data_IF_245418032569
#
_entry.id   IF_245418032569
#
_cell.length_a   1.000
_cell.length_b   1.000
_cell.length_c   1.000
_cell.angle_alpha   90.00
_cell.angle_beta   90.00
_cell.angle_gamma   90.00
#
_symmetry.space_group_name_H-M   'P 1'
#
loop_
_entity.id
_entity.type
_entity.pdbx_description
1 polymer ?
#
# COMPACT_ATOMS: atom_id res chain seq x y z
N UNK A 1 5.91 8.18 -15.25
CA UNK A 1 6.32 7.72 -13.94
C UNK A 1 5.33 8.09 -12.81
N UNK A 2 4.86 6.82 -12.95
CA UNK A 2 3.88 6.81 -11.65
C UNK A 2 3.76 6.99 -10.44
N UNK A 3 4.07 8.48 -9.76
CA UNK A 3 4.34 8.61 -8.30
C UNK A 3 3.37 8.37 -7.64
N UNK A 4 3.50 6.75 -7.32
CA UNK A 4 1.95 5.71 -6.24
C UNK A 4 2.12 6.94 -4.88
N UNK A 5 1.50 7.80 -4.68
CA UNK A 5 1.47 8.64 -3.70
C UNK A 5 0.73 7.75 -2.81
N UNK A 6 1.31 7.46 -1.62
CA UNK A 6 0.38 6.63 -0.06
C UNK A 6 -1.32 7.72 0.07
N UNK A 7 -1.95 6.75 0.11
CA UNK A 7 -3.32 7.16 0.29
C UNK A 7 -3.11 8.65 1.17
N UNK A 8 -2.12 8.13 2.55
CA UNK A 8 -1.88 9.53 3.49
C UNK A 8 -1.77 10.74 2.57
N UNK A 9 -0.38 10.64 1.89
CA UNK A 9 -0.05 11.84 1.08
C UNK A 9 -1.32 12.55 -0.06
N UNK A 10 -1.83 11.66 -0.16
CA UNK A 10 -3.27 12.47 -1.09
C UNK A 10 -4.20 12.92 -0.16
N UNK A 11 -4.48 12.22 0.62
CA UNK A 11 -5.48 13.23 1.82
C UNK A 11 -4.99 14.41 2.21
N UNK A 12 -3.44 14.59 2.82
CA UNK A 12 -2.38 16.04 2.81
C UNK A 12 -2.58 16.88 1.84
N UNK A 13 -2.67 16.47 0.61
CA UNK A 13 -2.77 17.42 -1.08
C UNK A 13 -4.27 17.78 -1.02
N UNK A 14 -4.95 17.25 -0.88
CA UNK A 14 -6.75 17.42 -0.85
C UNK A 14 -6.61 18.78 -0.02
N UNK A 15 -6.39 18.07 1.29
CA UNK A 15 -6.74 18.94 2.52
C UNK A 15 -6.24 20.53 2.14
N UNK A 16 -4.59 20.35 1.62
CA UNK A 16 -4.12 21.92 1.60
C UNK A 16 -4.36 22.54 0.36
N UNK A 17 -4.78 21.78 -0.75
CA UNK A 17 -5.31 22.18 -2.02
C UNK A 17 -7.04 23.24 -1.75
N UNK A 18 -7.73 22.23 -1.04
CA UNK A 18 -9.23 22.59 -0.42
C UNK A 18 -8.59 24.16 0.47
N UNK A 19 -7.86 24.23 1.11
CA UNK A 19 -7.27 24.81 2.19
C UNK A 19 -6.96 26.07 1.44
N UNK A 20 -6.17 25.72 0.39
CA UNK A 20 -5.57 27.12 -0.67
C UNK A 20 -6.81 27.85 -1.00
N UNK A 21 -7.69 26.77 -2.12
CA UNK A 21 -9.06 27.28 -2.39
C UNK A 21 -9.72 28.57 -1.64
N UNK A 22 -10.08 27.93 -0.66
CA UNK A 22 -11.09 28.63 0.31
C UNK A 22 -10.40 29.99 0.80
N UNK A 23 -8.87 29.31 1.49
CA UNK A 23 -8.66 31.12 2.16
C UNK A 23 -8.46 32.04 0.60
N UNK A 24 -8.01 31.70 -0.58
CA UNK A 24 -7.70 32.13 -1.43
C UNK A 24 -9.07 33.16 -2.15
N UNK A 25 -10.03 32.27 -2.07
CA UNK A 25 -11.17 33.10 -2.74
C UNK A 25 -11.82 33.98 -1.28
N UNK A 26 -11.66 33.83 -0.41
CA UNK A 26 -11.86 34.47 0.42
C UNK A 26 -10.96 35.84 0.68
N UNK A 27 -9.06 35.31 0.69
CA UNK A 27 -8.77 36.41 0.51
C UNK A 27 -8.97 37.57 -0.30
N UNK A 28 -9.61 36.98 -1.54
CA UNK A 28 -9.36 38.05 -3.00
C UNK A 28 -11.05 38.78 -2.58
N UNK A 29 -11.72 38.32 -2.08
CA UNK A 29 -13.03 38.51 -1.42
C UNK A 29 -13.11 39.99 -0.46
N UNK A 30 -11.88 39.75 0.53
CA UNK A 30 -12.14 40.70 1.34
C UNK A 30 -11.00 41.94 0.72
N UNK A 31 -10.19 41.73 -0.44
CA UNK A 31 -9.56 42.97 -0.77
C UNK A 31 -10.35 43.66 -1.67
N UNK A 32 -11.31 42.85 -2.26
CA UNK A 32 -12.40 43.14 -3.16
C UNK A 32 -13.53 43.80 -2.49
N UNK A 33 -14.13 44.10 -1.70
CA UNK A 33 -14.82 44.59 -0.52
C UNK A 33 -14.41 45.53 -0.07
N UNK A 34 -13.12 45.59 0.49
CA UNK A 34 -12.42 46.80 1.12
C UNK A 34 -12.28 47.68 0.03
N UNK A 35 -12.16 47.58 -1.21
CA UNK A 35 -11.30 48.31 -2.42
C UNK A 35 -12.63 49.21 -2.62
N UNK A 36 -13.81 47.99 -2.78
CA UNK A 36 -14.97 48.72 -3.31
C UNK A 36 -15.65 50.03 -2.48
N UNK A 37 -15.84 49.03 -0.94
CA UNK A 37 -16.20 50.13 -0.09
C UNK A 37 -15.50 51.84 0.45
N UNK A 38 -13.82 51.55 0.21
CA UNK A 38 -13.28 52.72 0.31
C UNK A 38 -13.22 53.56 -1.00
N UNK A 39 -13.72 53.15 -1.97
CA UNK A 39 -14.21 53.76 -3.33
C UNK A 39 -15.48 54.77 -2.81
N UNK A 40 -16.35 54.23 -2.63
CA UNK A 40 -17.70 54.42 -2.45
C UNK A 40 -17.68 55.63 -1.14
N UNK A 41 -17.10 55.23 -0.23
CA UNK A 41 -16.63 56.25 0.90
C UNK A 41 -15.94 57.59 0.85
N UNK A 42 -15.11 56.87 0.18
CA UNK A 42 -14.56 58.30 -0.62
C UNK A 42 -15.51 59.72 -1.55
N UNK A 43 -15.79 58.79 -2.45
CA UNK A 43 -16.70 59.97 -2.95
C UNK A 43 -17.83 60.34 -2.10
N UNK A 44 -18.43 59.64 -1.31
CA UNK A 44 -19.58 60.47 -0.67
C UNK A 44 -18.73 61.61 0.36
N UNK A 45 -17.68 60.87 0.98
CA UNK A 45 -17.44 61.86 2.25
C UNK A 45 -16.20 63.24 0.67
N UNK A 46 -16.25 63.14 0.06
CA UNK A 46 -15.70 64.14 -0.88
C UNK A 46 -16.88 65.00 -1.61
N UNK A 47 -18.06 64.59 -1.86
CA UNK A 47 -19.26 64.99 -2.35
C UNK A 47 -19.54 66.40 -1.07
N UNK A 48 -19.71 65.48 -0.11
CA UNK A 48 -20.28 66.38 1.27
C UNK A 48 -19.84 67.04 1.82
N UNK A 49 -18.28 67.02 1.91
CA UNK A 49 -17.37 68.04 2.60
C UNK A 49 -17.04 69.39 1.53
N UNK A 50 -17.16 69.03 -0.13
CA UNK A 50 -17.29 69.98 -1.11
C UNK A 50 -18.82 70.67 -0.71
N UNK A 51 -19.96 69.98 -0.84
CA UNK A 51 -21.35 70.55 -0.41
C UNK A 51 -20.99 71.60 1.12
N UNK A 52 -20.53 71.27 2.00
CA UNK A 52 -20.30 72.06 3.07
C UNK A 52 -19.56 73.17 2.97
N UNK A 53 -18.69 72.83 2.20
CA UNK A 53 -17.95 74.43 2.08
C UNK A 53 -18.54 75.36 1.34
N UNK A 54 -19.46 74.61 0.61
CA UNK A 54 -19.62 75.73 -0.89
C UNK A 54 -21.33 75.90 0.14
N UNK A 55 -21.73 75.95 1.33
CA UNK A 55 -22.83 76.40 2.21
C UNK A 55 -21.90 77.02 2.89
N UNK A 56 -21.30 77.47 3.15
CA UNK A 56 -20.64 78.63 3.94
C UNK A 56 -20.80 79.75 3.16
N UNK A 57 -21.18 80.67 4.13
CA UNK A 57 -21.66 82.38 3.66
C UNK A 57 -20.39 83.14 3.36
N UNK A 58 -19.27 82.84 3.90
CA UNK A 58 -17.94 83.83 3.30
C UNK A 58 -16.79 82.99 2.67
N UNK A 59 -16.80 83.57 1.63
CA UNK A 59 -15.38 83.65 0.73
C UNK A 59 -13.93 83.27 1.99
N UNK A 60 -14.38 84.21 2.65
CA UNK A 60 -12.62 84.30 3.45
C UNK A 60 -12.74 83.47 4.69
N UNK A 61 -13.57 82.84 4.64
CA UNK A 61 -13.82 80.78 6.10
C UNK A 61 -13.39 79.95 4.73
N UNK A 62 -12.98 80.47 3.56
CA UNK A 62 -12.62 79.00 2.82
C UNK A 62 -11.08 78.45 3.49
N UNK A 63 -10.90 77.29 3.45
CA UNK A 63 -8.87 77.05 3.66
C UNK A 63 -8.84 76.25 3.04
N UNK A 64 -7.60 76.59 1.96
CA UNK A 64 -7.29 75.63 1.32
C UNK A 64 -6.88 74.27 1.63
N UNK A 65 -6.89 73.90 3.08
CA UNK A 65 -6.83 72.43 3.48
C UNK A 65 -7.89 72.85 4.65
N UNK A 66 -8.84 72.37 4.31
CA UNK A 66 -10.10 71.85 4.84
C UNK A 66 -10.37 70.94 5.90
N UNK A 67 -9.93 69.84 5.67
CA UNK A 67 -9.12 68.46 6.37
C UNK A 67 -7.91 68.03 6.27
N UNK A 68 -7.49 67.52 7.03
CA UNK A 68 -6.51 66.08 6.75
C UNK A 68 -6.02 65.67 5.73
N UNK A 69 -5.16 66.47 4.58
CA UNK A 69 -5.01 65.60 3.58
C UNK A 69 -5.62 65.76 2.10
N UNK A 70 -6.60 66.52 2.42
CA UNK A 70 -7.46 67.76 1.21
C UNK A 70 -7.08 69.06 1.09
N UNK A 71 -6.94 69.09 -0.20
CA UNK A 71 -7.02 70.46 -0.85
C UNK A 71 -7.98 71.03 -1.27
N UNK A 72 -8.30 71.95 -0.91
CA UNK A 72 -9.79 73.03 -1.58
C UNK A 72 -9.07 74.32 -2.69
N UNK A 73 -10.14 73.99 -3.82
CA UNK A 73 -9.82 75.43 -5.22
C UNK A 73 -11.24 75.76 -5.20
N UNK A 74 -10.77 77.26 -5.68
CA UNK A 74 -11.99 77.79 -6.06
C UNK A 74 -11.89 78.82 -7.33
N UNK A 75 -12.51 78.85 -8.51
CA UNK A 75 -12.26 80.03 -9.49
C UNK A 75 -11.93 81.26 -9.17
N UNK A 76 -13.05 81.61 -8.01
CA UNK A 76 -12.98 82.84 -6.70
C UNK A 76 -12.22 82.92 -5.83
N UNK A 77 -10.97 81.89 -5.96
CA UNK A 77 -10.55 81.64 -4.69
C UNK A 77 -9.43 82.55 -4.17
N UNK A 78 -8.85 83.21 -3.63
CA UNK A 78 -8.01 84.28 -2.99
C UNK A 78 -6.56 83.35 -2.30
N UNK A 79 -5.49 84.13 -2.66
CA UNK A 79 -4.07 82.97 -2.14
C UNK A 79 -3.88 81.55 -2.49
N UNK A 80 -3.55 81.12 -1.50
CA UNK A 80 -3.71 79.21 -1.96
C UNK A 80 -5.08 78.85 -2.43
N UNK A 81 -6.26 79.40 -2.05
CA UNK A 81 -7.20 78.34 -2.70
C UNK A 81 -7.72 78.97 -4.42
N UNK A 82 -7.18 79.99 -5.04
CA UNK A 82 -7.42 80.10 -6.14
C UNK A 82 -6.79 78.84 -6.77
N UNK A 83 -7.92 78.87 -8.19
CA UNK A 83 -7.94 77.36 -8.71
C UNK A 83 -6.47 77.03 -9.66
N UNK A 84 -6.09 76.11 -9.87
CA UNK A 84 -4.60 75.78 -10.23
C UNK A 84 -4.67 75.61 -12.06
N UNK A 85 -3.96 76.04 -12.77
CA UNK A 85 -4.12 75.74 -14.44
C UNK A 85 -4.37 74.10 -14.75
N UNK A 86 -4.22 73.00 -13.87
CA UNK A 86 -4.01 71.85 -13.78
C UNK A 86 -5.12 71.00 -13.93
N UNK A 87 -5.82 71.95 -12.91
CA UNK A 87 -7.25 71.73 -12.41
C UNK A 87 -8.46 72.30 -13.44
N UNK A 88 -8.10 73.29 -14.35
CA UNK A 88 -9.14 74.04 -14.98
C UNK A 88 -9.82 72.92 -15.95
N UNK A 89 -9.24 71.73 -16.57
CA UNK A 89 -9.73 71.16 -17.53
C UNK A 89 -10.45 69.31 -16.78
N UNK A 90 -10.17 69.73 -15.68
CA UNK A 90 -10.98 68.38 -14.69
C UNK A 90 -12.31 68.46 -15.33
N UNK A 91 -13.10 67.03 -15.31
CA UNK A 91 -14.26 67.34 -15.80
C UNK A 91 -15.36 67.59 -14.45
N UNK A 92 -16.63 67.84 -14.60
CA UNK A 92 -17.58 68.16 -13.11
C UNK A 92 -17.99 66.49 -13.10
N UNK A 93 -18.02 66.38 -11.82
CA UNK A 93 -17.52 64.92 -10.57
C UNK A 93 -16.52 64.49 -10.14
N UNK A 94 -16.78 62.87 -9.94
CA UNK A 94 -15.33 62.54 -9.01
C UNK A 94 -14.51 61.67 -10.09
N UNK A 95 -13.27 61.95 -10.21
CA UNK A 95 -12.11 61.28 -11.18
C UNK A 95 -10.90 61.29 -9.97
N UNK A 96 -10.22 60.18 -10.77
CA UNK A 96 -8.58 60.11 -10.22
C UNK A 96 -7.84 61.05 -11.21
N UNK A 97 -6.94 61.83 -10.46
CA UNK A 97 -6.05 62.80 -11.29
C UNK A 97 -4.33 62.76 -10.76
N UNK A 98 -3.35 62.76 -11.50
CA UNK A 98 -2.13 63.04 -11.21
C UNK A 98 -1.72 64.40 -10.94
N UNK A 99 -1.29 64.77 -10.55
CA UNK A 99 -0.44 65.89 -9.98
C UNK A 99 0.81 65.81 -9.68
N UNK A 100 1.90 65.85 -11.12
CA UNK A 100 3.08 65.45 -10.68
C UNK A 100 3.52 63.92 -10.63
N UNK A 101 4.30 63.46 -9.45
CA UNK A 101 4.41 62.22 -8.95
C UNK A 101 3.26 61.33 -8.37
N UNK A 102 2.36 62.67 -7.38
CA UNK A 102 1.06 62.74 -6.56
C UNK A 102 -0.15 61.98 -7.16
N UNK A 103 -0.80 60.90 -6.53
CA UNK A 103 -2.40 60.43 -7.42
C UNK A 103 -3.24 60.99 -5.81
N UNK A 104 -4.23 62.00 -6.86
CA UNK A 104 -5.54 62.40 -5.76
C UNK A 104 -6.66 61.51 -6.37
N UNK A 105 -7.86 61.55 -5.44
CA UNK A 105 -9.55 61.78 -5.87
C UNK A 105 -9.72 63.13 -5.96
N UNK A 106 -10.40 63.47 -7.19
CA UNK A 106 -11.03 65.42 -7.16
C UNK A 106 -12.04 64.90 -7.20
N UNK A 107 -12.97 65.70 -6.70
CA UNK A 107 -14.55 66.71 -6.73
C UNK A 107 -14.34 67.56 -7.41
N UNK A 108 -14.95 67.67 -8.35
CA UNK A 108 -15.15 68.87 -9.40
C UNK A 108 -16.68 68.99 -9.58
N UNK A 109 -16.84 70.20 -9.04
CA UNK A 109 -18.56 70.67 -8.81
C UNK A 109 -18.94 72.46 -9.37
N UNK A 110 -19.33 72.32 -10.45
CA UNK A 110 -19.55 73.85 -11.53
C UNK A 110 -20.92 74.41 -10.73
N UNK A 111 -20.98 75.33 -10.00
CA UNK A 111 -22.07 76.01 -9.44
C UNK A 111 -22.28 78.09 -9.71
N UNK A 112 -22.97 78.17 -10.54
CA UNK A 112 -23.42 79.48 -10.68
C UNK A 112 -22.32 80.21 -11.40
N UNK A 113 -21.49 78.90 -12.30
CA UNK A 113 -20.69 79.54 -13.47
C UNK A 113 -19.29 79.37 -12.53
N UNK A 114 -18.86 79.11 -11.74
CA UNK A 114 -17.48 78.95 -10.88
C UNK A 114 -17.25 77.48 -10.17
N UNK A 115 -16.33 77.56 -10.78
CA UNK A 115 -15.55 75.73 -10.27
C UNK A 115 -14.93 75.79 -9.25
N UNK A 116 -15.41 74.65 -8.70
CA UNK A 116 -14.38 74.40 -7.64
C UNK A 116 -14.08 72.58 -7.20
N UNK A 117 -13.05 72.34 -6.50
CA UNK A 117 -11.92 71.29 -6.31
C UNK A 117 -11.88 71.39 -5.32
N UNK A 118 -12.24 69.91 -4.72
CA UNK A 118 -11.87 69.40 -3.54
C UNK A 118 -10.66 68.02 -4.52
N UNK A 119 -9.47 67.95 -3.68
CA UNK A 119 -8.34 66.87 -4.02
C UNK A 119 -8.12 66.13 -2.54
N UNK A 120 -7.89 64.86 -2.78
CA UNK A 120 -7.45 64.17 -1.19
C UNK A 120 -6.45 63.55 -1.97
N UNK A 121 -5.48 63.31 -1.38
CA UNK A 121 -4.53 62.60 -1.21
C UNK A 121 -4.04 61.16 -1.33
N UNK A 122 -4.20 60.37 -1.80
CA UNK A 122 -4.26 58.85 -1.90
C UNK A 122 -3.50 58.20 -1.63
N UNK A 123 -2.15 58.75 -1.10
CA UNK A 123 -0.92 58.30 -0.58
C UNK A 123 -1.15 57.22 0.88
N UNK A 124 -2.16 57.59 1.84
CA UNK A 124 -2.24 57.21 3.31
C UNK A 124 -3.28 55.65 2.87
N UNK A 125 -4.18 56.02 1.90
CA UNK A 125 -4.73 55.12 1.53
C UNK A 125 -4.54 53.67 1.04
N UNK A 126 -3.39 53.92 0.42
CA UNK A 126 -2.59 52.86 -0.60
C UNK A 126 -1.50 52.31 0.39
N UNK A 127 -1.02 53.16 1.40
CA UNK A 127 -0.29 52.35 2.51
C UNK A 127 -1.18 50.80 3.27
N UNK A 128 -2.19 51.58 3.76
CA UNK A 128 -3.31 50.83 4.46
C UNK A 128 -3.72 49.17 3.11
N UNK A 129 -4.14 50.02 2.11
CA UNK A 129 -4.05 48.69 1.06
C UNK A 129 -2.84 47.54 1.01
N UNK A 130 -1.56 48.60 1.14
CA UNK A 130 -0.50 47.19 1.41
C UNK A 130 -0.78 46.45 2.55
N UNK A 131 -0.58 47.44 3.74
CA UNK A 131 -0.49 46.64 4.80
C UNK A 131 -1.25 45.18 5.14
N UNK A 132 -2.97 45.48 4.43
CA UNK A 132 -4.54 44.43 4.67
C UNK A 132 -3.49 43.58 3.47
N UNK A 133 -3.19 43.84 2.29
CA UNK A 133 -2.55 42.92 1.27
C UNK A 133 -1.61 41.85 2.32
N UNK A 134 -0.56 42.15 2.84
CA UNK A 134 0.49 41.84 3.53
C UNK A 134 -0.35 40.90 4.81
N UNK A 135 -1.39 41.36 5.50
CA UNK A 135 -2.23 40.29 6.30
C UNK A 135 -2.91 39.12 6.07
N UNK A 136 -3.27 39.50 4.71
CA UNK A 136 -4.21 38.70 4.15
C UNK A 136 -3.27 37.26 3.23
N UNK A 137 -2.04 37.89 2.89
CA UNK A 137 -1.09 37.01 2.55
C UNK A 137 -0.32 36.07 3.61
N UNK A 138 0.10 37.03 4.58
CA UNK A 138 0.46 35.90 5.78
C UNK A 138 -0.56 35.24 6.28
N UNK A 139 -1.63 35.34 6.27
CA UNK A 139 -2.82 34.66 6.75
C UNK A 139 -3.12 33.34 5.88
N UNK A 140 -3.02 33.67 4.75
CA UNK A 140 -3.30 32.48 3.45
C UNK A 140 -1.92 31.68 3.60
N UNK A 141 -0.49 31.94 3.67
CA UNK A 141 0.27 31.19 4.31
C UNK A 141 0.53 30.30 5.37
N UNK A 142 -0.28 30.95 6.23
CA UNK A 142 -0.35 30.47 7.95
C UNK A 142 -1.16 29.00 7.79
N UNK A 143 -2.95 29.92 6.94
CA UNK A 143 -3.53 28.25 6.91
C UNK A 143 -3.13 27.58 5.78
N UNK A 144 -2.57 27.98 5.13
CA UNK A 144 -2.26 26.65 4.26
C UNK A 144 -1.31 26.00 4.85
N UNK A 145 -0.27 26.25 5.60
CA UNK A 145 0.43 25.29 6.56
C UNK A 145 -0.03 24.73 7.81
N UNK A 146 -0.84 25.39 8.11
CA UNK A 146 -2.02 24.72 9.13
C UNK A 146 -2.75 23.58 8.56
N UNK A 147 -3.20 23.49 7.45
CA UNK A 147 -3.89 22.60 6.96
C UNK A 147 -3.16 21.39 6.57
N UNK A 148 -1.83 21.57 5.89
CA UNK A 148 -0.91 20.38 5.97
C UNK A 148 -0.73 19.84 7.34
N UNK A 149 -0.27 20.46 8.49
CA UNK A 149 -0.13 20.21 9.70
C UNK A 149 -1.54 19.02 9.74
N UNK A 150 -2.63 19.65 10.05
CA UNK A 150 -3.72 19.04 10.84
C UNK A 150 -4.31 17.88 9.57
N UNK A 151 -3.68 17.96 8.35
CA UNK A 151 -3.90 17.06 7.06
C UNK A 151 -2.75 15.56 7.46
N UNK A 152 -1.77 15.76 7.98
CA UNK A 152 -1.05 14.90 8.10
C UNK A 152 -0.95 14.00 9.25
N UNK A 153 -1.44 14.75 10.54
CA UNK A 153 -2.55 14.63 11.68
C UNK A 153 -3.28 13.36 11.92
N UNK A 154 -4.27 14.20 10.66
CA UNK A 154 -5.45 13.37 10.63
C UNK A 154 -5.47 12.53 9.65
N UNK A 155 -4.51 12.42 8.90
CA UNK A 155 -4.30 10.79 7.98
C UNK A 155 -3.57 9.91 8.52
N UNK A 156 -2.38 10.15 9.73
CA UNK A 156 -1.90 9.53 10.17
C UNK A 156 -2.99 8.34 10.92
N UNK A 157 -3.60 9.09 11.76
CA UNK A 157 -4.13 8.36 12.90
C UNK A 157 -5.09 7.74 12.04
N UNK A 158 -6.33 8.26 11.23
CA UNK A 158 -7.14 7.99 10.29
C UNK A 158 -6.45 6.43 9.24
N UNK A 159 -5.60 6.17 9.12
CA UNK A 159 -4.76 5.03 8.21
C UNK A 159 -4.41 4.68 9.25
N UNK A 160 -3.52 5.03 10.51
CA UNK A 160 -3.01 3.44 11.07
C UNK A 160 -3.62 2.62 11.48
N UNK A 161 -4.98 2.44 11.62
CA UNK A 161 -5.29 1.08 11.90
C UNK A 161 -5.89 0.42 10.05
N UNK A 162 -5.79 0.72 9.67
CA UNK A 162 -5.77 0.04 8.00
C UNK A 162 -4.53 -0.62 7.94
N UNK A 163 -3.66 0.06 7.72
CA UNK A 163 -1.92 0.11 7.84
C UNK A 163 -1.80 -1.16 8.79
N UNK A 164 -2.04 -1.10 10.07
CA UNK A 164 -2.00 -2.46 10.67
C UNK A 164 -2.69 -3.51 10.76
N UNK A 165 -4.12 -3.24 10.22
CA UNK A 165 -4.77 -4.36 9.65
C UNK A 165 -3.98 -5.06 8.33
N UNK A 166 -3.76 -4.05 7.51
CA UNK A 166 -3.16 -4.85 6.11
C UNK A 166 -1.83 -5.28 6.86
N UNK A 167 -0.65 -5.01 7.41
CA UNK A 167 0.22 -6.05 7.83
C UNK A 167 -0.24 -7.20 8.78
N UNK A 168 -1.02 -7.11 9.57
CA UNK A 168 -1.11 -8.20 10.02
C UNK A 168 -1.92 -9.43 9.39
N UNK A 169 -2.59 -9.10 8.23
CA UNK A 169 -2.75 -9.81 7.20
C UNK A 169 -2.40 -10.57 6.44
N UNK A 170 -0.45 -10.02 6.05
CA UNK A 170 0.26 -10.06 5.47
C UNK A 170 1.19 -11.11 6.27
N UNK A 171 1.50 -11.34 7.52
CA UNK A 171 2.16 -11.97 8.19
C UNK A 171 1.26 -13.53 7.97
N UNK A 172 2.15 -14.70 7.17
CA UNK A 172 2.12 -15.70 7.19
C UNK A 172 1.87 -16.44 8.42
N UNK A 173 1.83 -16.13 9.67
CA UNK A 173 1.64 -17.07 10.91
C UNK A 173 0.38 -17.04 10.82
N UNK A 174 -0.67 -15.71 9.82
CA UNK A 174 -2.17 -15.44 10.44
C UNK A 174 -3.03 -17.08 9.48
N UNK A 175 -1.74 -17.96 8.45
CA UNK A 175 -2.96 -19.46 8.28
C UNK A 175 -2.59 -20.06 9.34
N UNK A 176 -1.76 -19.91 10.27
CA UNK A 176 -2.09 -21.22 11.31
C UNK A 176 -3.11 -20.82 12.00
N UNK A 177 -3.43 -22.45 12.11
CA UNK A 177 -4.99 -23.03 13.17
C UNK A 177 -4.89 -21.79 14.37
N UNK A 178 -3.84 -21.40 14.88
CA UNK A 178 -4.03 -21.11 16.34
C UNK A 178 -4.10 -19.86 16.33
N UNK A 179 -3.63 -18.87 15.21
CA UNK A 179 -3.74 -17.14 14.72
C UNK A 179 -4.79 -16.60 15.76
N UNK A 180 -4.19 -15.48 16.22
CA UNK A 180 -5.06 -14.65 17.18
C UNK A 180 -6.25 -14.05 15.89
N UNK A 181 -7.55 -14.11 16.61
CA UNK A 181 -8.64 -13.23 15.77
C UNK A 181 -7.85 -11.89 15.82
N UNK A 182 -8.18 -11.12 14.35
CA UNK A 182 -7.89 -10.07 13.88
C UNK A 182 -9.08 -8.75 14.58
N UNK A 183 -10.12 -9.23 14.40
CA UNK A 183 -11.48 -8.44 14.91
C UNK A 183 -11.27 -7.88 15.98
N UNK A 184 -10.50 -7.92 17.16
CA UNK A 184 -10.68 -8.05 18.67
C UNK A 184 -9.58 -6.60 18.88
N UNK A 185 -8.87 -6.51 17.56
CA UNK A 185 -7.68 -5.73 18.39
C UNK A 185 -8.63 -4.05 17.65
N UNK A 186 -9.22 -4.42 16.94
CA UNK A 186 -9.95 -3.05 16.21
C UNK A 186 -11.80 -2.54 16.67
N UNK A 187 -11.87 -1.25 16.79
CA UNK A 187 -13.30 -0.53 16.71
C UNK A 187 -14.57 -1.44 16.13
N UNK A 188 -15.03 -1.13 16.66
CA UNK A 188 -16.88 -1.78 16.17
C UNK A 188 -17.26 -0.70 14.71
N UNK A 189 -16.35 -0.08 13.73
CA UNK A 189 -16.01 0.83 12.55
C UNK A 189 -15.64 0.00 11.41
N UNK A 190 -15.80 0.77 10.28
CA UNK A 190 -15.70 0.35 9.01
C UNK A 190 -14.61 -0.73 9.27
N UNK A 191 -13.17 -0.05 9.93
CA UNK A 191 -11.94 -1.01 10.08
C UNK A 191 -12.57 -2.16 10.82
N UNK A 192 -12.91 -2.55 11.56
CA UNK A 192 -13.80 -3.89 12.59
C UNK A 192 -14.35 -4.40 11.61
N UNK A 193 -15.13 -3.97 10.43
CA UNK A 193 -15.84 -4.78 9.77
C UNK A 193 -15.64 -5.27 8.86
N UNK A 194 -14.26 -4.81 8.34
CA UNK A 194 -13.06 -5.32 7.65
C UNK A 194 -12.23 -6.54 8.16
N UNK A 195 -11.91 -6.28 9.71
CA UNK A 195 -11.02 -7.52 10.22
C UNK A 195 -12.29 -8.51 10.08
N UNK A 196 -13.82 -8.37 10.80
CA UNK A 196 -14.57 -9.50 10.58
C UNK A 196 -14.26 -10.07 9.36
N UNK A 197 -14.61 -9.59 8.34
CA UNK A 197 -14.66 -10.36 6.85
C UNK A 197 -13.23 -10.99 6.42
N UNK A 198 -12.05 -10.12 6.78
CA UNK A 198 -10.61 -10.86 6.81
C UNK A 198 -11.05 -12.39 7.59
N UNK A 199 -11.44 -12.59 9.01
CA UNK A 199 -11.42 -13.38 10.45
C UNK A 199 -12.17 -14.30 9.43
N UNK A 200 -13.86 -14.34 8.63
CA UNK A 200 -14.59 -15.19 8.31
C UNK A 200 -13.84 -15.75 7.06
N UNK A 201 -13.34 -15.04 6.55
CA UNK A 201 -12.48 -15.62 4.85
C UNK A 201 -11.41 -16.60 5.05
N UNK A 202 -10.42 -16.28 6.06
CA UNK A 202 -9.30 -17.05 6.72
C UNK A 202 -9.82 -18.19 7.48
N UNK A 203 -10.99 -17.93 8.37
CA UNK A 203 -11.53 -19.07 8.78
C UNK A 203 -12.41 -20.31 7.92
N UNK A 204 -12.62 -19.95 6.69
CA UNK A 204 -13.23 -20.82 5.67
C UNK A 204 -11.66 -21.45 4.96
N UNK A 205 -10.56 -20.39 4.38
CA UNK A 205 -9.44 -21.40 3.78
C UNK A 205 -8.69 -22.32 4.94
N UNK A 206 -8.52 -22.05 6.51
CA UNK A 206 -8.32 -22.99 7.60
C UNK A 206 -8.78 -23.74 7.37
N UNK A 207 -10.39 -23.77 7.28
CA UNK A 207 -11.43 -25.46 7.20
C UNK A 207 -11.09 -26.06 5.98
N UNK A 208 -10.87 -25.49 4.91
CA UNK A 208 -10.67 -26.25 3.44
C UNK A 208 -9.65 -26.80 3.53
N UNK A 209 -8.53 -25.99 3.78
CA UNK A 209 -7.33 -26.82 4.02
C UNK A 209 -7.13 -28.05 5.07
N UNK A 210 -7.70 -27.74 6.44
CA UNK A 210 -8.12 -28.40 7.38
C UNK A 210 -8.76 -30.17 7.28
N UNK A 211 -9.78 -29.61 6.01
CA UNK A 211 -10.89 -30.96 5.09
C UNK A 211 -9.84 -31.17 4.51
N UNK A 212 -8.89 -30.63 3.27
CA UNK A 212 -8.04 -31.42 2.63
C UNK A 212 -6.82 -32.53 3.20
N UNK A 213 -6.04 -32.27 4.47
CA UNK A 213 -5.32 -32.86 5.01
C UNK A 213 -6.05 -34.16 5.54
N UNK A 214 -7.50 -33.88 6.01
CA UNK A 214 -8.01 -35.11 6.81
C UNK A 214 -8.41 -36.12 5.27
N UNK A 215 -8.76 -35.57 4.60
CA UNK A 215 -9.26 -36.58 3.49
C UNK A 215 -7.64 -37.25 2.99
N UNK A 216 -6.73 -36.85 2.80
CA UNK A 216 -5.36 -37.23 2.45
C UNK A 216 -5.15 -38.52 3.02
N UNK A 217 -5.10 -38.34 4.85
CA UNK A 217 -5.13 -39.19 5.77
C UNK A 217 -5.71 -40.23 5.66
N UNK A 218 -6.86 -39.86 5.69
CA UNK A 218 -8.06 -41.18 5.59
C UNK A 218 -8.08 -42.15 4.01
N UNK A 219 -8.01 -41.53 3.05
CA UNK A 219 -7.96 -41.92 1.24
C UNK A 219 -6.34 -43.10 1.86
N UNK A 220 -5.68 -42.70 2.21
CA UNK A 220 -4.05 -43.30 2.40
C UNK A 220 -4.95 -44.79 3.66
N UNK A 221 -5.88 -44.80 4.07
CA UNK A 221 -5.73 -45.95 4.92
C UNK A 221 -6.93 -46.81 4.23
N UNK A 222 -7.95 -46.60 4.00
CA UNK A 222 -8.62 -46.77 3.27
C UNK A 222 -8.39 -47.71 1.71
N UNK A 223 -7.04 -46.97 0.95
CA UNK A 223 -6.68 -47.23 -0.41
C UNK A 223 -5.62 -48.80 0.48
N UNK A 224 -4.78 -48.15 1.57
CA UNK A 224 -4.00 -49.85 1.64
C UNK A 224 -4.93 -50.78 1.82
N UNK A 225 -5.60 -51.10 2.68
CA UNK A 225 -6.61 -52.23 3.11
C UNK A 225 -6.77 -53.08 2.23
N UNK A 226 -7.76 -52.44 0.51
CA UNK A 226 -7.67 -53.68 -0.51
C UNK A 226 -6.65 -54.00 -1.25
N UNK A 227 -5.55 -53.25 -1.18
CA UNK A 227 -4.17 -53.36 -1.82
C UNK A 227 -3.20 -54.29 -1.20
N UNK A 228 -3.88 -54.55 -0.16
CA UNK A 228 -2.99 -55.36 1.04
C UNK A 228 -3.63 -56.89 0.80
N UNK A 229 -4.89 -56.92 1.08
CA UNK A 229 -5.97 -57.73 0.30
C UNK A 229 -5.57 -58.60 -0.92
N UNK A 230 -5.57 -57.68 -1.98
CA UNK A 230 -5.18 -58.00 -3.64
C UNK A 230 -3.72 -58.54 -3.33
N UNK A 231 -2.81 -58.47 -2.76
CA UNK A 231 -0.88 -58.56 -2.71
C UNK A 231 -1.45 -60.21 -2.00
N UNK A 232 -2.00 -59.94 -0.64
CA UNK A 232 -2.18 -61.54 -0.48
C UNK A 232 -2.72 -62.38 -0.96
N UNK A 233 -4.15 -61.91 -1.56
CA UNK A 233 -4.43 -62.72 -2.95
C UNK A 233 -3.95 -63.19 -3.80
N UNK A 234 -2.85 -62.46 -4.11
CA UNK A 234 -2.19 -63.40 -5.32
C UNK A 234 -0.79 -64.10 -4.83
N UNK A 235 -0.31 -63.93 -3.55
CA UNK A 235 0.64 -64.70 -2.60
C UNK A 235 0.44 -66.24 -2.55
N UNK A 236 -1.21 -66.27 -2.24
CA UNK A 236 -2.30 -67.23 -1.93
C UNK A 236 -2.21 -68.23 -3.10
N UNK A 237 -2.82 -67.32 -4.61
CA UNK A 237 -2.25 -68.29 -5.97
C UNK A 237 -1.39 -68.38 -5.87
N UNK A 238 -0.23 -67.80 -6.20
CA UNK A 238 0.92 -68.07 -6.71
C UNK A 238 1.76 -69.49 -5.78
N UNK A 239 1.22 -69.57 -4.50
CA UNK A 239 1.46 -70.90 -3.76
C UNK A 239 0.85 -72.13 -4.19
N UNK A 240 -0.29 -71.86 -4.59
CA UNK A 240 -1.24 -72.94 -4.91
C UNK A 240 -0.69 -73.76 -6.19
N UNK A 241 -0.47 -75.12 -6.20
CA UNK A 241 0.31 -75.98 -6.68
C UNK A 241 -0.06 -76.13 -8.01
N UNK A 242 -1.38 -76.35 -8.02
CA UNK A 242 -2.10 -76.83 -9.06
C UNK A 242 -2.59 -75.79 -10.12
N UNK A 243 -2.03 -74.31 -10.29
CA UNK A 243 -1.94 -73.40 -11.03
C UNK A 243 -1.31 -73.70 -12.18
N UNK A 244 -2.14 -73.27 -13.57
CA UNK A 244 -1.33 -73.66 -14.91
C UNK A 244 -0.73 -71.97 -15.12
N UNK A 245 0.24 -72.47 -16.04
CA UNK A 245 1.35 -71.79 -16.26
C UNK A 245 0.92 -70.65 -16.91
N UNK A 246 -0.15 -69.93 -17.55
CA UNK A 246 -0.74 -68.94 -18.31
C UNK A 246 -1.16 -68.29 -17.09
N UNK A 247 -1.86 -68.52 -16.03
CA UNK A 247 -2.52 -68.29 -14.75
C UNK A 247 -1.42 -67.70 -14.13
N UNK A 248 -0.58 -68.36 -13.40
CA UNK A 248 0.37 -67.74 -13.13
C UNK A 248 1.36 -66.88 -13.66
N UNK A 249 1.57 -66.52 -14.95
CA UNK A 249 1.92 -65.24 -15.21
C UNK A 249 1.39 -64.14 -15.20
N UNK A 250 -0.58 -64.68 -15.30
CA UNK A 250 -1.21 -63.42 -15.45
C UNK A 250 -1.09 -63.04 -13.49
N UNK A 251 -1.27 -64.05 -12.76
CA UNK A 251 -1.39 -63.27 -11.04
C UNK A 251 0.28 -62.84 -10.97
N UNK A 252 1.44 -62.96 -11.50
CA UNK A 252 2.65 -62.30 -11.63
C UNK A 252 1.93 -60.65 -12.18
N UNK A 253 1.42 -60.72 -12.92
CA UNK A 253 1.39 -59.22 -13.70
C UNK A 253 0.49 -58.29 -12.85
N UNK A 254 -0.80 -58.75 -12.08
CA UNK A 254 -1.53 -58.19 -11.45
C UNK A 254 -0.51 -57.87 -9.86
N UNK A 255 0.19 -58.87 -9.42
CA UNK A 255 0.98 -58.50 -8.09
C UNK A 255 1.94 -57.28 -8.81
N UNK A 256 2.64 -57.47 -9.67
CA UNK A 256 3.64 -56.49 -10.00
C UNK A 256 2.47 -55.10 -10.24
N UNK A 257 1.66 -55.25 -11.05
CA UNK A 257 0.43 -54.13 -11.19
C UNK A 257 0.38 -53.36 -9.66
N UNK A 258 -0.35 -54.36 -8.64
CA UNK A 258 -0.49 -53.98 -6.92
C UNK A 258 0.51 -52.91 -6.13
N UNK A 259 1.74 -53.96 -6.55
CA UNK A 259 2.54 -53.08 -6.13
C UNK A 259 3.22 -51.84 -6.40
N UNK A 260 3.20 -51.64 -7.67
CA UNK A 260 3.38 -50.40 -8.39
C UNK A 260 1.72 -49.15 -7.97
N UNK A 261 0.65 -49.89 -7.59
CA UNK A 261 -0.14 -49.38 -6.95
C UNK A 261 0.01 -48.82 -5.68
N UNK A 262 0.58 -49.56 -5.14
CA UNK A 262 0.93 -49.43 -3.56
C UNK A 262 1.77 -48.02 -3.51
N UNK A 263 3.37 -47.90 -4.18
CA UNK A 263 4.29 -47.42 -4.35
C UNK A 263 3.31 -45.91 -5.12
N UNK A 264 2.74 -45.97 -5.80
CA UNK A 264 2.06 -44.72 -6.13
C UNK A 264 1.10 -43.75 -4.87
N UNK A 265 0.51 -44.46 -4.62
CA UNK A 265 -0.64 -44.34 -3.42
C UNK A 265 0.52 -43.73 -2.15
N UNK A 266 1.75 -44.65 -1.99
CA UNK A 266 2.59 -43.93 -0.90
C UNK A 266 3.34 -42.88 -1.10
N UNK A 267 3.42 -42.45 -2.38
CA UNK A 267 4.39 -41.55 -3.18
C UNK A 267 3.72 -40.19 -3.30
N UNK A 268 2.47 -40.37 -3.47
CA UNK A 268 1.28 -39.31 -3.66
C UNK A 268 0.83 -38.59 -1.43
N UNK A 269 0.74 -39.71 -1.14
CA UNK A 269 0.30 -39.61 0.62
C UNK A 269 1.73 -38.71 1.36
N UNK A 270 2.81 -39.05 0.93
CA UNK A 270 3.90 -38.18 1.22
C UNK A 270 3.93 -36.76 0.53
N UNK A 271 3.58 -36.77 -0.83
CA UNK A 271 3.97 -35.33 -0.99
C UNK A 271 2.60 -34.36 -0.66
N UNK A 272 1.80 -35.35 -0.63
CA UNK A 272 0.53 -34.23 0.04
C UNK A 272 0.79 -34.07 1.28
N UNK A 273 1.47 -34.70 2.51
CA UNK A 273 1.76 -34.88 3.77
C UNK A 273 2.70 -33.33 3.85
N UNK A 274 3.74 -33.36 2.56
CA UNK A 274 5.02 -32.64 2.68
C UNK A 274 4.34 -30.93 2.83
N UNK A 275 3.44 -30.85 2.29
CA UNK A 275 3.06 -29.33 1.56
C UNK A 275 2.25 -28.47 2.99
N UNK A 276 1.80 -29.65 4.04
CA UNK A 276 0.99 -29.18 4.94
C UNK A 276 1.23 -29.48 6.45
N UNK A 277 2.36 -29.10 6.36
CA UNK A 277 3.32 -29.69 7.94
C UNK A 277 5.05 -29.46 7.54
N UNK A 278 5.12 -28.15 7.89
CA UNK A 278 6.63 -28.29 9.20
C UNK A 278 6.05 -28.95 10.59
N UNK A 279 5.88 -29.93 9.93
CA UNK A 279 5.78 -30.84 11.57
C UNK A 279 7.35 -30.25 12.71
N UNK A 280 6.97 -29.83 13.85
CA UNK A 280 8.20 -29.21 14.77
C UNK A 280 8.77 -30.49 15.21
N UNK A 281 7.54 -31.63 14.70
CA UNK A 281 8.05 -33.34 16.05
C UNK A 281 8.30 -34.35 14.70
N UNK A 282 8.62 -34.11 13.39
CA UNK A 282 9.25 -35.48 12.69
C UNK A 282 10.63 -35.46 13.45
N UNK A 283 10.95 -36.90 13.97
CA UNK A 283 12.36 -37.07 14.24
C UNK A 283 13.11 -36.62 13.10
N UNK A 284 14.05 -35.89 13.64
CA UNK A 284 15.29 -35.87 12.50
C UNK A 284 16.61 -36.41 12.84
N UNK A 285 16.74 -36.81 11.68
CA UNK A 285 17.81 -38.03 11.45
C UNK A 285 18.65 -37.29 10.44
N UNK A 286 20.06 -37.97 10.72
CA UNK A 286 21.06 -37.44 9.26
C UNK A 286 21.40 -38.28 8.45
N UNK A 287 21.75 -38.08 7.34
CA UNK A 287 22.25 -38.76 6.26
C UNK A 287 22.56 -40.25 6.43
N UNK A 288 23.92 -40.24 7.33
CA UNK A 288 24.08 -41.75 7.77
C UNK A 288 23.45 -42.85 8.81
N UNK A 289 22.39 -42.30 9.58
CA UNK A 289 21.68 -42.81 9.65
C UNK A 289 21.08 -43.86 9.52
N UNK A 290 20.18 -43.04 8.06
CA UNK A 290 19.14 -43.45 7.42
C UNK A 290 19.57 -44.26 6.54
N UNK A 291 20.78 -43.86 5.79
CA UNK A 291 22.13 -44.65 5.11
C UNK A 291 21.79 -46.29 5.13
N UNK A 292 22.79 -46.15 6.92
CA UNK A 292 22.74 -47.40 7.23
C UNK A 292 21.67 -48.15 7.61
N UNK A 293 20.31 -47.62 8.14
CA UNK A 293 19.49 -48.21 8.19
C UNK A 293 18.83 -49.37 6.72
N UNK A 294 18.96 -48.31 5.84
CA UNK A 294 18.57 -48.76 4.50
C UNK A 294 19.67 -49.69 4.20
N UNK A 295 20.84 -49.70 4.18
CA UNK A 295 21.90 -50.65 3.43
C UNK A 295 21.66 -51.94 4.15
N UNK A 296 21.29 -51.99 5.50
CA UNK A 296 21.36 -53.34 5.95
C UNK A 296 19.77 -53.75 5.35
N UNK A 297 18.94 -53.07 5.07
CA UNK A 297 17.75 -53.44 4.52
C UNK A 297 18.17 -54.06 3.09
N UNK A 298 18.64 -53.46 1.70
CA UNK A 298 18.89 -53.35 0.59
C UNK A 298 19.93 -54.45 0.30
N UNK A 299 21.12 -55.21 1.73
CA UNK A 299 22.19 -56.12 0.81
C UNK A 299 21.88 -57.24 0.65
N UNK A 300 20.88 -57.63 1.62
CA UNK A 300 20.38 -59.04 1.41
C UNK A 300 19.83 -59.02 -0.40
N UNK A 301 18.66 -58.47 -0.31
CA UNK A 301 17.99 -58.61 -1.66
C UNK A 301 18.59 -58.38 -3.00
N UNK A 302 20.03 -57.48 -2.32
CA UNK A 302 20.87 -57.12 -4.08
C UNK A 302 21.96 -58.18 -4.40
N UNK A 303 22.02 -58.45 -2.93
CA UNK A 303 23.46 -60.26 -3.32
C UNK A 303 23.03 -60.89 -3.76
N UNK A 304 21.44 -61.31 -3.23
CA UNK A 304 20.51 -62.73 -3.51
C UNK A 304 20.15 -62.28 -5.00
N UNK A 305 20.40 -61.23 -5.80
CA UNK A 305 19.91 -60.76 -7.28
C UNK A 305 21.20 -60.95 -7.63
N UNK A 306 22.77 -61.35 -7.31
CA UNK A 306 24.09 -61.50 -7.74
C UNK A 306 24.81 -59.94 -7.85
N UNK A 307 24.21 -59.33 -7.66
CA UNK A 307 25.08 -57.50 -7.97
C UNK A 307 25.79 -56.95 -6.70
N UNK A 308 26.83 -56.66 -6.75
CA UNK A 308 27.93 -55.95 -5.99
C UNK A 308 27.53 -55.02 -5.34
N UNK A 309 26.85 -54.52 -4.20
CA UNK A 309 26.77 -53.61 -3.70
C UNK A 309 28.12 -52.78 -2.74
N UNK A 310 27.89 -51.65 -3.01
CA UNK A 310 28.92 -50.87 -2.50
C UNK A 310 28.33 -49.77 -1.87
N UNK A 311 28.26 -49.55 -0.65
CA UNK A 311 28.17 -48.38 0.49
C UNK A 311 30.20 -47.43 1.21
N UNK A 312 29.63 -46.41 0.89
CA UNK A 312 30.39 -45.28 0.75
C UNK A 312 30.39 -44.76 1.95
N UNK A 313 30.45 -44.72 3.35
CA UNK A 313 29.97 -43.67 4.15
C UNK A 313 31.05 -42.64 4.31
N UNK A 314 30.18 -41.15 4.41
CA UNK A 314 31.13 -39.71 4.30
C UNK A 314 30.72 -39.28 6.51
N UNK A 315 31.75 -38.90 6.79
CA UNK A 315 31.80 -38.22 7.52
C UNK A 315 30.50 -37.81 8.28
N UNK A 316 30.42 -37.68 9.83
CA UNK A 316 29.03 -37.32 10.10
C UNK A 316 28.50 -35.57 9.60
N UNK A 317 27.83 -35.99 9.40
CA UNK A 317 27.27 -34.79 8.71
C UNK A 317 26.17 -33.81 9.90
N UNK A 318 26.85 -32.58 10.08
CA UNK A 318 25.48 -31.78 10.70
C UNK A 318 24.13 -31.74 10.35
N UNK A 319 24.43 -31.62 9.28
CA UNK A 319 22.66 -31.36 8.88
C UNK A 319 21.53 -32.58 9.02
N UNK A 320 20.46 -31.96 9.81
CA UNK A 320 19.47 -32.82 9.66
C UNK A 320 18.04 -32.50 9.24
N UNK A 321 17.45 -33.78 8.69
CA UNK A 321 16.41 -34.01 7.92
C UNK A 321 15.34 -34.49 8.63
N UNK A 322 13.99 -34.63 7.96
CA UNK A 322 12.76 -35.47 8.53
C UNK A 322 12.99 -36.66 7.98
N UNK A 323 13.05 -37.41 9.20
CA UNK A 323 13.73 -39.33 8.59
C UNK A 323 12.48 -39.36 7.81
N UNK A 324 11.40 -39.24 7.62
CA UNK A 324 10.83 -39.86 6.74
C UNK A 324 10.88 -39.80 5.59
N UNK A 325 11.01 -38.51 5.28
CA UNK A 325 10.93 -37.84 3.86
C UNK A 325 12.23 -38.50 3.29
N UNK A 326 13.68 -38.33 4.31
CA UNK A 326 14.61 -38.96 3.92
C UNK A 326 15.03 -40.47 3.17
N UNK A 327 14.15 -41.73 4.60
CA UNK A 327 13.77 -42.92 4.34
C UNK A 327 13.37 -42.71 2.77
N UNK A 328 12.00 -42.31 2.48
CA UNK A 328 11.67 -42.62 1.14
C UNK A 328 12.06 -41.94 -0.33
N UNK A 329 13.21 -41.30 0.65
CA UNK A 329 13.83 -40.57 -0.89
C UNK A 329 14.84 -41.68 -1.85
N UNK A 330 15.87 -41.96 -0.05
CA UNK A 330 16.42 -42.79 -0.23
C UNK A 330 16.47 -44.37 -0.53
N UNK A 331 15.39 -44.74 -0.02
CA UNK A 331 14.61 -46.21 -0.22
C UNK A 331 14.07 -46.16 -1.40
N UNK A 332 13.26 -45.03 -2.34
CA UNK A 332 12.90 -45.22 -3.55
C UNK A 332 14.80 -45.29 -4.98
N UNK A 333 15.20 -44.38 -4.18
CA UNK A 333 16.12 -44.78 -5.31
C UNK A 333 17.04 -45.78 -5.30
N UNK A 334 17.32 -46.55 -3.89
CA UNK A 334 18.04 -48.20 -3.80
C UNK A 334 16.85 -48.86 -4.64
N UNK A 335 15.67 -48.78 -4.25
CA UNK A 335 14.61 -49.87 -4.79
C UNK A 335 14.83 -49.72 -6.76
N UNK A 336 14.82 -48.26 -6.88
CA UNK A 336 14.75 -48.25 -8.24
C UNK A 336 16.24 -48.59 -9.08
N UNK A 337 17.39 -48.81 -8.30
CA UNK A 337 18.56 -49.23 -8.59
C UNK A 337 18.63 -50.65 -8.64
N UNK A 338 17.79 -51.16 -7.51
CA UNK A 338 17.88 -52.94 -7.55
C UNK A 338 16.96 -52.81 -8.75
N UNK A 339 15.80 -52.82 -8.96
CA UNK A 339 14.95 -52.85 -10.01
C UNK A 339 15.05 -53.24 -11.13
N UNK A 340 16.35 -52.12 -11.52
CA UNK A 340 16.64 -51.39 -13.44
C UNK A 340 17.86 -52.06 -13.05
N UNK A 341 18.69 -52.91 -12.41
CA UNK A 341 20.07 -53.26 -12.91
C UNK A 341 19.63 -55.13 -13.04
N UNK A 342 20.48 -55.70 -13.72
CA UNK A 342 20.08 -56.59 -14.06
C UNK A 342 21.35 -57.60 -13.23
N UNK A 343 22.35 -56.75 -14.30
CA UNK A 343 23.92 -57.62 -13.81
C UNK A 343 25.12 -56.09 -13.45
N UNK A 344 25.81 -56.22 -12.41
CA UNK A 344 26.73 -55.28 -12.26
C UNK A 344 26.54 -54.95 -11.01
N UNK A 345 26.51 -53.85 -10.59
CA UNK A 345 27.04 -53.13 -8.72
C UNK A 345 25.78 -51.69 -8.94
N UNK A 346 25.33 -51.92 -7.63
CA UNK A 346 24.83 -50.90 -7.08
C UNK A 346 25.36 -50.13 -6.15
N UNK A 347 26.23 -48.37 -6.04
CA UNK A 347 26.94 -47.67 -5.07
C UNK A 347 26.05 -47.12 -4.17
N UNK A 348 25.61 -46.68 -3.19
CA UNK A 348 25.49 -45.91 -2.16
C UNK A 348 26.66 -44.84 -1.67
N UNK A 349 26.52 -43.71 -2.36
CA UNK A 349 27.79 -42.33 -1.87
C UNK A 349 27.46 -41.32 -0.74
N UNK A 350 27.93 -41.64 0.27
CA UNK A 350 27.40 -39.99 1.12
C UNK A 350 28.34 -39.01 1.30
N UNK A 351 27.48 -38.21 0.79
CA UNK A 351 28.42 -36.45 0.60
C UNK A 351 28.26 -35.27 1.77
N UNK A 352 28.85 -34.28 2.33
CA UNK A 352 28.33 -33.66 3.35
C UNK A 352 27.20 -33.20 3.42
N UNK A 353 27.03 -32.55 1.64
CA UNK A 353 24.92 -32.11 1.61
C UNK A 353 23.95 -33.31 1.09
N UNK A 354 24.49 -34.13 1.10
CA UNK A 354 23.03 -35.45 0.50
C UNK A 354 23.77 -37.03 0.36
N UNK A 355 23.72 -37.30 -0.93
CA UNK A 355 23.51 -38.40 -1.05
C UNK A 355 23.44 -39.11 -2.50
N UNK A 356 24.75 -40.40 -2.98
CA UNK A 356 24.47 -40.52 -4.57
C UNK A 356 23.77 -42.08 -4.42
N UNK A 357 23.07 -42.15 -5.44
CA UNK A 357 22.59 -43.59 -5.42
C UNK A 357 23.27 -43.77 -7.12
N UNK A 358 24.53 -44.82 -7.56
CA UNK A 358 24.68 -44.70 -8.71
C UNK A 358 24.05 -46.70 -9.13
N UNK A 359 23.91 -46.80 -10.30
CA UNK A 359 23.63 -48.30 -10.65
C UNK A 359 24.16 -48.46 -12.36
N UNK A 360 24.60 -49.54 -12.50
CA UNK A 360 25.00 -50.21 -13.93
C UNK A 360 23.78 -50.55 -14.90
N UNK A 361 22.64 -50.34 -14.53
CA UNK A 361 21.64 -50.57 -15.38
C UNK A 361 21.37 -50.15 -16.12
N UNK A 362 20.12 -50.54 -16.95
CA UNK A 362 20.05 -49.76 -18.31
C UNK A 362 19.45 -48.22 -18.59
N UNK A 363 19.68 -47.60 -17.66
CA UNK A 363 19.81 -46.16 -17.69
C UNK A 363 18.15 -45.38 -18.00
N UNK A 364 18.21 -44.28 -18.28
CA UNK A 364 17.14 -43.29 -19.14
C UNK A 364 17.56 -43.12 -20.25
N UNK A 365 16.98 -43.53 -21.38
CA UNK A 365 17.48 -42.64 -22.44
C UNK A 365 17.11 -41.38 -22.30
N UNK A 366 17.87 -40.15 -22.86
CA UNK A 366 18.04 -38.53 -23.01
C UNK A 366 17.10 -38.32 -24.19
N UNK A 367 15.91 -37.98 -23.84
CA UNK A 367 14.77 -37.50 -25.13
C UNK A 367 15.05 -36.52 -25.78
#
# INVERSE_FOLDING_TARGET
MDIKHSLKQRIVIVFALMSALVAGVFGVGVIATVHVVEKRLTIMSLSGNLHRLLTQDRVEDWRHRPEKGELFYADDGIDDVAMADDLKSLQPGFQEFFRGTKEYYAMVEDVNGRRYVLLRDQRSTRKRERILFGIVLVGFILSVLLAVLLGRLLASRVMAPVSRLASQVRHRDQLLQLAPVLADDYARDEVGALARSFDETLGRLRAALGREKLFTSDVSHELRTPLMVLATSCELLLEYPRLDERSRTQVQRISKATAGMNQLVETFLLLARTEGNHTPNGQQASVLQVAEELVEIWRGPILEKGLAFMFEPCAETASRYNAALLRSVMGNLLRNAWHYTDEGFIRLTLSADGFKVEDSGIGIPLE
#
